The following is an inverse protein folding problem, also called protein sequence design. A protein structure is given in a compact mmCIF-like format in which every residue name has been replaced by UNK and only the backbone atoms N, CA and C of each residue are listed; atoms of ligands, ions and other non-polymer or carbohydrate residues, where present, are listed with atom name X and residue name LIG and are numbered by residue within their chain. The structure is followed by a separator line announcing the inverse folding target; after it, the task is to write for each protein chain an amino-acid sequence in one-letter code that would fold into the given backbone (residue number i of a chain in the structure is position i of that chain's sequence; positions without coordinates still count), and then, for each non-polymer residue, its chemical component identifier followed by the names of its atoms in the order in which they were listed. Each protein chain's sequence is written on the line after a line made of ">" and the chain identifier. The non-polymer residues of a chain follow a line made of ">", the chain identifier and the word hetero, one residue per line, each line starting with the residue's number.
data_IF_256152969626
#
_entry.id   IF_256152969626
#
_cell.length_a   1.000
_cell.length_b   1.000
_cell.length_c   1.000
_cell.angle_alpha   90.00
_cell.angle_beta   90.00
_cell.angle_gamma   90.00
#
_symmetry.space_group_name_H-M   'P 1'
#
loop_
_entity.id
_entity.type
_entity.pdbx_description
1 polymer ?
#
# COMPACT_ATOMS: atom_id res chain seq x y z
N UNK A 1 65.81 -14.06 -3.73
CA UNK A 1 63.97 -14.62 -2.36
C UNK A 1 63.69 -15.79 -2.74
N UNK A 2 64.04 -16.60 -2.03
CA UNK A 2 63.20 -17.99 -2.49
C UNK A 2 62.07 -18.18 -2.59
N UNK A 3 61.82 -18.88 -3.29
CA UNK A 3 60.10 -19.14 -3.33
C UNK A 3 59.82 -20.08 -1.91
N UNK A 4 58.36 -19.73 -2.09
CA UNK A 4 57.57 -20.74 -0.88
C UNK A 4 57.32 -22.02 -0.85
N UNK A 5 57.47 -23.13 -0.21
CA UNK A 5 57.35 -24.32 -0.64
C UNK A 5 55.87 -25.36 -0.60
N UNK A 6 55.56 -26.13 -1.81
CA UNK A 6 55.05 -26.42 -2.52
C UNK A 6 53.63 -27.16 -1.24
N UNK A 7 52.92 -27.05 -1.31
CA UNK A 7 51.44 -27.51 -0.78
C UNK A 7 51.45 -28.97 -0.44
N UNK A 8 51.24 -29.64 0.39
CA UNK A 8 51.40 -31.15 0.29
C UNK A 8 50.06 -31.86 -0.52
N UNK A 9 49.53 -33.02 -1.26
CA UNK A 9 48.59 -33.21 -1.77
C UNK A 9 47.84 -34.25 -0.91
N UNK A 10 46.57 -33.70 -0.89
CA UNK A 10 45.18 -33.55 -0.13
C UNK A 10 44.84 -35.22 0.33
N UNK A 11 44.35 -35.66 1.07
CA UNK A 11 42.96 -36.48 1.66
C UNK A 11 41.87 -36.17 1.23
N UNK A 12 41.61 -36.81 -0.19
CA UNK A 12 40.24 -36.67 -0.67
C UNK A 12 39.71 -37.99 -0.71
N UNK A 13 39.45 -38.66 0.34
CA UNK A 13 38.24 -39.91 0.98
C UNK A 13 36.98 -39.12 1.13
N UNK A 14 36.23 -38.81 0.44
CA UNK A 14 34.72 -38.47 0.61
C UNK A 14 34.03 -39.79 1.02
N UNK A 15 33.77 -39.93 2.41
CA UNK A 15 32.34 -40.52 3.03
C UNK A 15 31.35 -40.45 2.30
N UNK A 16 31.01 -41.08 1.14
CA UNK A 16 29.03 -40.98 0.69
C UNK A 16 28.51 -41.62 1.85
N UNK A 17 28.39 -41.12 2.58
CA UNK A 17 26.79 -41.64 3.48
C UNK A 17 25.57 -41.43 2.17
N UNK A 18 25.25 -42.25 2.51
CA UNK A 18 23.99 -42.40 1.66
C UNK A 18 22.38 -42.42 2.86
N UNK A 19 22.21 -40.82 3.07
CA UNK A 19 21.12 -40.90 4.17
C UNK A 19 19.92 -40.63 2.71
N UNK A 20 19.03 -41.87 3.49
CA UNK A 20 17.96 -42.23 3.13
C UNK A 20 17.17 -40.91 2.93
N UNK A 21 15.67 -40.34 2.40
CA UNK A 21 15.10 -39.34 2.69
C UNK A 21 13.95 -39.64 4.14
N UNK A 22 13.58 -38.72 4.57
CA UNK A 22 12.97 -39.42 5.95
C UNK A 22 11.57 -39.38 5.22
N UNK A 23 10.66 -40.94 5.54
CA UNK A 23 9.26 -40.42 5.19
C UNK A 23 8.29 -39.46 5.70
N UNK A 24 7.34 -38.90 4.56
CA UNK A 24 6.63 -38.27 5.40
C UNK A 24 6.00 -38.45 6.29
N UNK A 25 5.38 -37.91 7.43
CA UNK A 25 4.65 -38.30 8.53
C UNK A 25 3.50 -38.81 8.06
N UNK A 26 2.99 -39.37 8.62
CA UNK A 26 1.73 -39.80 8.82
C UNK A 26 0.72 -38.34 8.81
N UNK A 27 0.05 -38.03 8.04
CA UNK A 27 -1.26 -36.81 8.64
C UNK A 27 -2.65 -37.51 8.84
N UNK A 28 -3.10 -37.21 9.88
CA UNK A 28 -4.21 -37.56 10.03
C UNK A 28 -5.58 -37.27 9.44
N UNK A 29 -6.29 -38.43 9.08
CA UNK A 29 -7.49 -37.92 8.04
C UNK A 29 -7.91 -37.18 8.79
N UNK A 30 -8.49 -35.96 8.33
CA UNK A 30 -9.83 -35.43 9.49
C UNK A 30 -10.96 -35.77 8.48
N UNK A 31 -12.08 -36.69 9.11
CA UNK A 31 -13.41 -36.69 8.90
C UNK A 31 -13.58 -35.15 8.82
N UNK A 32 -14.82 -35.12 7.95
CA UNK A 32 -15.70 -34.08 7.76
C UNK A 32 -17.00 -34.22 8.76
N UNK A 33 -16.48 -33.72 9.71
CA UNK A 33 -18.03 -33.05 10.42
C UNK A 33 -18.00 -31.96 10.45
N UNK A 34 -18.32 -31.23 9.51
CA UNK A 34 -18.89 -29.81 8.97
C UNK A 34 -20.50 -29.32 9.59
N UNK A 35 -20.43 -29.42 10.87
CA UNK A 35 -21.77 -29.38 11.86
C UNK A 35 -22.23 -27.18 10.68
N UNK A 36 -23.18 -27.33 9.82
CA UNK A 36 -23.73 -26.05 9.12
C UNK A 36 -23.99 -24.94 10.33
N UNK A 37 -23.19 -24.37 10.34
CA UNK A 37 -23.66 -22.99 11.08
C UNK A 37 -25.76 -22.60 10.89
N UNK A 38 -26.06 -22.53 12.30
CA UNK A 38 -27.16 -21.83 11.64
C UNK A 38 -27.61 -20.55 11.44
N UNK A 39 -28.79 -20.97 10.44
CA UNK A 39 -29.18 -19.92 9.88
C UNK A 39 -29.43 -18.87 10.48
N UNK A 40 -29.22 -17.23 10.16
CA UNK A 40 -29.65 -16.21 10.92
C UNK A 40 -31.14 -16.43 10.78
N UNK A 41 -32.07 -15.94 11.88
CA UNK A 41 -32.98 -15.52 11.92
C UNK A 41 -34.01 -14.70 11.27
N UNK A 42 -34.92 -15.36 10.89
CA UNK A 42 -35.83 -14.78 9.74
C UNK A 42 -36.65 -13.24 9.92
N UNK A 43 -36.18 -12.49 8.60
CA UNK A 43 -36.44 -11.26 9.25
C UNK A 43 -38.37 -11.34 9.24
N UNK A 44 -38.35 -10.02 10.31
CA UNK A 44 -39.99 -9.96 10.97
C UNK A 44 -41.02 -10.00 9.37
N UNK A 45 -41.90 -10.63 9.49
CA UNK A 45 -43.41 -10.20 8.44
C UNK A 45 -43.26 -8.93 8.48
N UNK A 46 -43.21 -8.09 9.29
CA UNK A 46 -44.11 -6.55 8.83
C UNK A 46 -43.21 -5.12 7.50
N UNK A 47 -42.50 -6.38 6.79
CA UNK A 47 -41.91 -5.17 5.51
C UNK A 47 -42.53 -6.41 4.19
N UNK A 48 -43.43 -7.06 4.48
CA UNK A 48 -44.21 -7.29 3.33
C UNK A 48 -45.12 -5.86 2.16
N UNK A 49 -44.16 -5.71 0.70
CA UNK A 49 -44.61 -4.27 -0.05
C UNK A 49 -46.25 -5.28 -0.26
N UNK A 50 -47.22 -5.55 -0.30
CA UNK A 50 -48.43 -5.12 -0.58
C UNK A 50 -49.71 -5.09 0.51
N UNK A 51 -49.17 -3.62 0.14
CA UNK A 51 -50.86 -2.45 0.36
C UNK A 51 -51.25 -1.79 -0.76
N UNK A 52 -52.30 -2.08 -0.78
CA UNK A 52 -52.19 -1.09 -2.72
C UNK A 52 -52.08 0.28 -2.18
N UNK A 53 -52.21 1.12 -3.05
CA UNK A 53 -52.52 2.37 -2.81
C UNK A 53 -54.10 2.96 -3.00
N UNK A 54 -54.09 3.36 -1.35
CA UNK A 54 -55.45 4.60 -1.59
C UNK A 54 -55.31 5.25 -2.39
N UNK A 55 -56.50 5.78 -3.32
CA UNK A 55 -57.00 7.07 -4.23
C UNK A 55 -56.52 8.47 -3.17
N UNK A 56 -55.29 8.43 -3.63
CA UNK A 56 -54.76 10.43 -3.35
C UNK A 56 -55.33 10.85 -4.40
N UNK A 57 -56.38 11.61 -4.27
CA UNK A 57 -56.63 13.03 -4.89
C UNK A 57 -55.43 13.83 -5.49
N UNK A 58 -55.22 14.72 -6.90
CA UNK A 58 -54.13 14.81 -7.05
C UNK A 58 -54.33 16.14 -6.31
N UNK A 59 -53.21 16.90 -6.36
CA UNK A 59 -52.63 17.87 -5.86
C UNK A 59 -53.49 18.88 -6.83
N UNK A 60 -53.84 20.16 -6.32
CA UNK A 60 -53.97 20.84 -7.49
C UNK A 60 -52.74 21.64 -8.54
N UNK A 61 -53.25 21.35 -10.07
CA UNK A 61 -52.24 22.24 -11.07
C UNK A 61 -51.69 23.30 -10.16
N UNK A 62 -50.68 23.21 -10.07
CA UNK A 62 -49.34 24.47 -9.82
C UNK A 62 -48.60 25.05 -11.52
N UNK A 63 -49.57 25.39 -12.28
CA UNK A 63 -48.68 25.73 -13.49
C UNK A 63 -47.26 25.88 -13.37
N UNK A 64 -46.39 25.71 -14.29
CA UNK A 64 -45.22 25.65 -14.69
C UNK A 64 -44.76 27.22 -14.52
N UNK A 65 -43.68 27.63 -13.44
CA UNK A 65 -43.36 29.04 -13.93
C UNK A 65 -42.49 29.33 -14.73
N UNK A 66 -43.42 30.14 -15.80
CA UNK A 66 -42.79 30.69 -16.81
C UNK A 66 -41.34 31.50 -16.98
N UNK A 67 -40.27 30.80 -17.55
CA UNK A 67 -39.19 31.31 -17.36
C UNK A 67 -37.85 30.29 -16.69
N UNK A 68 -38.10 29.04 -17.28
CA UNK A 68 -36.64 28.70 -17.52
C UNK A 68 -35.64 29.41 -18.22
N UNK A 69 -34.23 29.93 -17.96
CA UNK A 69 -33.73 30.28 -19.51
C UNK A 69 -33.55 29.14 -20.33
N UNK A 70 -33.51 29.69 -21.40
CA UNK A 70 -33.78 29.00 -22.88
C UNK A 70 -32.02 27.86 -22.35
N UNK A 71 -32.11 26.67 -22.98
CA UNK A 71 -30.58 25.83 -22.19
C UNK A 71 -29.71 26.40 -22.60
N UNK A 72 -28.47 26.76 -21.42
CA UNK A 72 -27.98 27.21 -21.76
C UNK A 72 -26.72 26.33 -23.02
N UNK A 73 -25.96 26.49 -23.70
CA UNK A 73 -25.35 26.01 -24.83
C UNK A 73 -23.99 25.57 -24.61
N UNK A 74 -24.24 24.16 -24.32
CA UNK A 74 -23.39 23.06 -23.92
C UNK A 74 -21.87 24.03 -24.16
N UNK A 75 -20.84 23.71 -23.11
CA UNK A 75 -19.83 24.01 -23.08
C UNK A 75 -19.20 23.51 -24.49
N UNK A 76 -18.23 23.27 -25.65
CA UNK A 76 -17.79 22.47 -26.65
C UNK A 76 -17.15 21.59 -25.99
N UNK A 77 -17.59 20.58 -26.56
CA UNK A 77 -17.11 19.23 -26.32
C UNK A 77 -15.17 19.28 -26.52
N UNK A 78 -14.55 18.79 -25.25
CA UNK A 78 -13.29 18.77 -25.41
C UNK A 78 -12.48 17.83 -25.93
N UNK A 79 -11.52 18.79 -27.11
CA UNK A 79 -11.04 18.11 -28.16
C UNK A 79 -10.28 16.48 -27.91
N UNK A 80 -10.69 15.85 -29.07
CA UNK A 80 -10.05 14.49 -28.48
C UNK A 80 -8.68 14.24 -28.26
N UNK A 81 -7.75 15.16 -28.87
CA UNK A 81 -6.43 15.46 -28.99
C UNK A 81 -6.14 15.57 -27.45
N UNK A 82 -6.97 16.00 -26.45
CA UNK A 82 -6.91 16.49 -25.43
C UNK A 82 -7.18 15.39 -24.12
N UNK A 83 -7.52 14.15 -24.72
CA UNK A 83 -7.94 13.27 -23.90
C UNK A 83 -6.83 11.93 -24.04
N UNK A 84 -7.00 11.40 -23.03
CA UNK A 84 -6.14 9.86 -22.92
C UNK A 84 -4.69 9.95 -23.47
N UNK A 85 -4.43 9.23 -24.33
CA UNK A 85 -2.91 8.83 -24.77
C UNK A 85 -2.18 10.03 -25.49
N UNK A 86 -2.87 11.07 -26.55
CA UNK A 86 -2.35 12.25 -27.20
C UNK A 86 -2.41 13.06 -26.06
N UNK A 87 -3.24 13.36 -25.25
CA UNK A 87 -2.48 14.46 -24.12
C UNK A 87 -1.75 14.08 -22.93
N UNK A 88 -1.40 13.06 -22.69
CA UNK A 88 0.04 12.51 -22.01
C UNK A 88 1.26 13.05 -22.69
N UNK A 89 1.18 12.50 -24.80
CA UNK A 89 2.03 12.64 -25.56
C UNK A 89 2.60 14.25 -25.76
N UNK A 90 1.62 15.38 -25.33
CA UNK A 90 1.72 16.51 -25.34
C UNK A 90 2.21 17.06 -24.34
N UNK A 91 1.53 16.41 -22.97
CA UNK A 91 2.23 16.58 -21.48
C UNK A 91 3.78 17.38 -21.56
N UNK A 92 4.02 17.95 -21.03
CA UNK A 92 5.94 18.88 -20.98
C UNK A 92 6.41 17.44 -20.12
N UNK A 93 7.87 16.68 -21.21
CA UNK A 93 8.50 15.60 -20.13
C UNK A 93 8.46 16.63 -18.56
N UNK A 94 8.39 15.66 -17.91
CA UNK A 94 8.91 16.49 -16.17
C UNK A 94 10.01 15.42 -16.20
N UNK A 95 11.26 16.23 -16.11
CA UNK A 95 12.23 15.46 -15.52
C UNK A 95 12.55 14.64 -14.89
N UNK A 96 13.78 13.38 -14.87
CA UNK A 96 14.20 12.71 -14.01
C UNK A 96 15.15 13.10 -12.56
N UNK A 97 14.26 12.84 -11.53
CA UNK A 97 14.78 13.30 -10.42
C UNK A 97 15.91 12.48 -10.37
N UNK A 98 17.14 12.66 -10.83
CA UNK A 98 18.43 12.06 -10.80
C UNK A 98 19.10 12.12 -9.02
N UNK A 99 19.15 13.61 -8.69
CA UNK A 99 19.23 13.98 -7.36
C UNK A 99 18.89 13.07 -6.33
N UNK A 100 17.46 12.62 -6.43
CA UNK A 100 16.57 11.88 -5.59
C UNK A 100 17.28 10.28 -5.90
N UNK A 101 17.38 9.84 -6.58
CA UNK A 101 17.80 8.51 -7.47
C UNK A 101 19.41 8.34 -6.83
N UNK A 102 20.67 9.27 -6.79
CA UNK A 102 21.63 9.43 -5.88
C UNK A 102 21.37 9.31 -4.18
N UNK A 103 20.41 9.65 -4.11
CA UNK A 103 20.33 9.68 -2.66
C UNK A 103 19.51 8.10 -2.35
N UNK A 104 18.87 7.40 -3.20
CA UNK A 104 18.42 6.31 -2.89
C UNK A 104 19.65 5.46 -2.71
N UNK A 105 20.40 5.30 -3.79
CA UNK A 105 21.70 4.86 -4.03
C UNK A 105 22.49 5.02 -2.85
N UNK A 106 22.64 6.07 -2.46
CA UNK A 106 23.31 6.05 -1.11
C UNK A 106 22.69 5.47 0.28
N UNK A 107 21.26 5.11 0.05
CA UNK A 107 20.79 4.30 1.09
C UNK A 107 20.83 3.21 1.04
N UNK A 108 21.17 2.74 0.15
CA UNK A 108 21.54 1.32 -0.53
C UNK A 108 19.86 0.60 -0.84
N UNK A 109 18.81 1.66 -0.95
CA UNK A 109 18.08 0.82 -1.50
C UNK A 109 17.75 0.41 -3.07
N UNK A 110 17.46 -1.00 -3.28
CA UNK A 110 17.79 -1.85 -4.45
C UNK A 110 15.75 -1.50 -4.98
N UNK A 111 16.31 -1.38 -6.35
CA UNK A 111 15.48 -0.81 -7.42
C UNK A 111 15.75 -1.15 -8.69
N UNK A 112 14.74 -1.41 -9.68
CA UNK A 112 15.31 -1.06 -11.75
C UNK A 112 13.77 0.14 -11.90
N UNK A 113 14.82 1.04 -12.94
CA UNK A 113 14.05 2.07 -13.31
C UNK A 113 13.17 1.16 -14.44
N UNK A 114 11.95 1.31 -14.43
CA UNK A 114 10.99 1.42 -15.61
C UNK A 114 10.93 2.48 -16.10
N UNK A 115 10.29 1.36 -18.29
CA UNK A 115 9.40 2.54 -18.51
C UNK A 115 8.20 3.79 -18.12
N UNK A 116 8.37 4.83 -18.50
CA UNK A 116 7.03 5.18 -18.47
C UNK A 116 5.55 4.09 -18.51
N UNK A 117 5.11 4.81 -17.52
CA UNK A 117 3.57 4.01 -18.14
C UNK A 117 2.56 5.27 -17.89
N UNK A 118 1.39 4.69 -18.99
CA UNK A 118 0.79 5.78 -19.96
C UNK A 118 -1.09 5.01 -19.36
N UNK A 119 -1.21 5.84 -18.47
CA UNK A 119 -2.49 5.58 -17.74
C UNK A 119 -3.64 6.67 -17.44
N UNK A 120 -3.73 7.51 -18.63
CA UNK A 120 -4.59 8.22 -18.69
C UNK A 120 -4.05 9.35 -17.36
N UNK A 121 -4.78 10.07 -16.48
CA UNK A 121 -4.50 10.54 -15.21
C UNK A 121 -3.55 10.18 -14.06
N UNK A 122 -3.58 8.83 -14.31
CA UNK A 122 -2.61 7.61 -13.68
C UNK A 122 -1.38 7.46 -14.15
N UNK A 123 -0.98 8.34 -15.38
CA UNK A 123 0.24 8.05 -15.47
C UNK A 123 1.60 8.30 -14.87
N UNK A 124 2.77 7.90 -14.81
CA UNK A 124 3.85 7.52 -14.18
C UNK A 124 4.76 7.69 -15.10
N UNK A 125 5.69 9.05 -14.92
CA UNK A 125 7.04 9.21 -16.06
C UNK A 125 8.03 8.51 -15.32
N UNK A 126 8.22 8.61 -14.31
CA UNK A 126 9.70 7.78 -13.73
C UNK A 126 9.72 6.68 -12.55
N UNK A 127 8.55 5.62 -13.33
CA UNK A 127 8.47 4.76 -12.25
C UNK A 127 9.52 4.05 -11.52
N UNK A 128 9.68 3.40 -10.29
CA UNK A 128 11.02 2.74 -9.96
C UNK A 128 9.97 0.97 -9.27
N UNK A 129 10.64 0.29 -9.34
CA UNK A 129 10.37 -1.10 -9.62
C UNK A 129 11.54 -1.23 -7.77
N UNK A 130 10.98 -0.76 -6.75
CA UNK A 130 11.62 -0.97 -5.31
C UNK A 130 11.42 -2.85 -5.14
N UNK A 131 12.88 -3.63 -5.18
CA UNK A 131 12.48 -5.02 -4.68
C UNK A 131 13.11 -4.95 -3.44
N UNK A 132 13.70 -3.93 -2.18
CA UNK A 132 14.53 -4.17 -1.09
C UNK A 132 14.85 -2.64 -0.53
N UNK A 133 14.42 -2.53 0.76
CA UNK A 133 15.33 -1.11 1.50
C UNK A 133 16.85 -1.81 1.76
N UNK A 134 17.57 -0.18 2.40
CA UNK A 134 19.02 -0.40 2.25
C UNK A 134 18.96 -1.31 4.15
N UNK A 135 19.71 -1.61 3.91
CA UNK A 135 20.09 -2.84 5.02
C UNK A 135 20.18 -4.70 5.20
N UNK A 136 19.09 -4.35 3.82
CA UNK A 136 18.32 -5.88 3.46
C UNK A 136 16.82 -6.33 4.32
N UNK A 137 16.35 -5.13 4.15
CA UNK A 137 15.00 -4.72 4.69
C UNK A 137 13.87 -5.01 3.56
N UNK A 138 13.13 -6.50 3.95
CA UNK A 138 12.32 -7.00 2.75
C UNK A 138 11.32 -6.14 2.70
N UNK A 139 10.21 -5.86 1.72
CA UNK A 139 9.17 -5.48 1.15
C UNK A 139 8.49 -6.48 0.82
N UNK A 140 8.67 -7.68 0.55
CA UNK A 140 8.12 -8.70 0.21
C UNK A 140 8.17 -8.68 -1.49
N UNK A 141 6.98 -8.48 -2.26
CA UNK A 141 7.17 -8.31 -3.77
C UNK A 141 7.56 -7.29 -4.13
N UNK A 142 8.20 -6.96 -5.32
CA UNK A 142 8.58 -5.82 -6.30
C UNK A 142 7.44 -4.73 -6.10
N UNK A 143 7.52 -3.72 -5.65
CA UNK A 143 6.49 -2.36 -5.47
C UNK A 143 6.91 -1.68 -6.43
N UNK A 144 5.68 -0.91 -6.93
CA UNK A 144 5.68 0.33 -7.77
C UNK A 144 6.02 1.75 -6.72
N UNK A 145 6.74 2.50 -7.21
CA UNK A 145 7.29 3.75 -6.63
C UNK A 145 7.54 5.03 -7.08
N UNK A 146 7.37 5.95 -6.79
CA UNK A 146 7.92 6.90 -7.12
C UNK A 146 9.66 7.11 -6.17
N UNK A 147 10.01 8.04 -6.65
CA UNK A 147 11.89 8.16 -6.05
C UNK A 147 11.21 8.51 -4.56
N UNK A 148 10.40 9.92 -4.67
CA UNK A 148 10.59 10.16 -3.73
C UNK A 148 9.61 9.32 -2.11
N UNK A 149 8.91 8.51 -2.69
CA UNK A 149 8.24 7.51 -2.07
C UNK A 149 9.22 6.76 -1.36
N UNK A 150 10.08 6.44 -2.29
CA UNK A 150 10.93 5.03 -1.56
C UNK A 150 12.03 5.74 -0.58
N UNK A 151 12.46 7.12 -0.95
CA UNK A 151 13.90 7.61 -0.41
C UNK A 151 12.42 7.93 1.27
N UNK A 152 11.45 8.34 1.63
CA UNK A 152 10.78 8.48 2.59
C UNK A 152 10.58 7.21 2.98
N UNK A 153 10.28 6.49 2.78
CA UNK A 153 9.88 4.55 3.18
C UNK A 153 11.56 4.34 3.73
N UNK A 154 12.67 4.57 3.04
CA UNK A 154 13.74 4.28 3.56
C UNK A 154 14.18 5.10 4.68
N UNK A 155 13.82 6.38 4.59
CA UNK A 155 13.99 6.96 5.89
C UNK A 155 13.54 7.17 7.08
N UNK A 156 12.13 6.98 7.00
CA UNK A 156 11.36 5.98 8.08
C UNK A 156 11.72 4.91 8.57
N UNK A 157 12.35 3.84 7.72
CA UNK A 157 12.98 2.33 8.23
C UNK A 157 13.95 2.67 8.71
N UNK A 158 14.59 3.69 9.00
CA UNK A 158 15.78 3.83 10.55
C UNK A 158 15.01 4.29 11.52
N UNK A 159 14.35 4.50 11.88
CA UNK A 159 13.57 4.83 13.04
C UNK A 159 12.70 4.16 13.46
N UNK A 160 11.55 3.27 12.38
CA UNK A 160 11.59 1.84 12.89
C UNK A 160 12.26 1.21 13.30
N UNK A 161 13.34 1.00 12.61
CA UNK A 161 14.62 -0.18 13.20
C UNK A 161 15.29 0.42 14.83
N UNK A 162 15.34 1.30 14.86
CA UNK A 162 15.63 2.20 16.50
C UNK A 162 14.64 1.74 17.04
N UNK A 163 13.24 1.92 17.03
CA UNK A 163 11.87 1.76 17.73
C UNK A 163 11.98 0.07 18.06
N UNK A 164 11.96 -0.54 17.41
CA UNK A 164 12.12 -2.20 17.01
C UNK A 164 13.47 -2.77 17.84
N UNK A 165 14.46 -2.17 17.84
CA UNK A 165 15.52 -2.53 18.93
C UNK A 165 15.30 -1.79 20.16
N UNK A 166 14.83 -1.12 20.71
CA UNK A 166 14.27 0.05 22.18
C UNK A 166 13.32 -0.96 22.53
N UNK A 167 12.17 -1.34 21.65
CA UNK A 167 10.98 -2.08 22.68
C UNK A 167 10.92 -4.00 22.43
N UNK A 168 12.00 -4.18 21.64
CA UNK A 168 11.81 -6.04 21.60
C UNK A 168 13.33 -6.34 21.76
N UNK A 169 14.63 -5.34 21.24
CA UNK A 169 15.76 -5.92 21.47
C UNK A 169 16.34 -6.95 20.01
N UNK A 170 15.21 -6.74 19.15
CA UNK A 170 15.31 -7.28 18.36
C UNK A 170 15.02 -6.49 16.79
N UNK A 171 15.85 -6.68 15.95
CA UNK A 171 15.50 -6.00 14.23
C UNK A 171 14.81 -6.03 13.54
N UNK A 172 14.46 -5.09 12.72
CA UNK A 172 13.13 -5.22 11.81
C UNK A 172 13.78 -5.68 10.63
N UNK A 173 12.75 -6.61 10.04
CA UNK A 173 13.67 -8.05 8.95
C UNK A 173 12.91 -7.58 7.41
N UNK A 174 11.59 -6.53 7.72
CA UNK A 174 10.70 -6.12 7.26
C UNK A 174 9.45 -5.71 6.95
N UNK A 175 8.79 -5.23 5.75
CA UNK A 175 7.25 -4.75 5.76
C UNK A 175 6.67 -5.77 5.34
N UNK A 176 5.11 -6.15 6.01
CA UNK A 176 4.51 -6.50 4.73
C UNK A 176 3.45 -5.30 3.76
N UNK A 177 3.38 -5.23 2.93
CA UNK A 177 2.73 -3.98 1.88
C UNK A 177 1.40 -4.09 1.35
N UNK A 178 0.47 -3.58 1.65
CA UNK A 178 -0.73 -3.99 1.12
C UNK A 178 -1.04 -3.24 0.12
N UNK A 179 -0.21 -1.88 -0.41
CA UNK A 179 -0.03 -1.42 -2.06
C UNK A 179 0.44 -0.29 -2.50
N UNK A 180 1.09 0.02 -3.35
CA UNK A 180 1.68 1.04 -3.77
C UNK A 180 0.98 1.95 -4.53
N UNK A 181 0.68 1.33 -5.70
CA UNK A 181 -0.04 1.88 -7.25
C UNK A 181 -1.74 0.86 -7.57
N UNK A 182 -2.34 1.86 -7.49
CA UNK A 182 -3.86 1.38 -8.14
C UNK A 182 -4.27 2.66 -8.62
N UNK A 183 -4.77 2.54 -10.30
CA UNK A 183 -5.14 3.85 -10.51
C UNK A 183 -6.72 4.08 -9.97
N UNK A 184 -7.00 4.78 -9.16
CA UNK A 184 -8.57 4.87 -7.86
C UNK A 184 -8.62 6.30 -7.32
N UNK A 185 -10.12 6.92 -7.38
CA UNK A 185 -10.00 7.90 -6.45
C UNK A 185 -10.13 7.71 -5.06
N UNK A 186 -9.99 8.50 -4.47
CA UNK A 186 -10.10 8.48 -2.80
C UNK A 186 -10.79 7.63 -1.93
N UNK A 187 -10.86 6.67 -0.95
CA UNK A 187 -11.73 6.10 -0.41
C UNK A 187 -12.14 4.72 -1.48
N UNK A 188 -11.83 4.70 -2.66
CA UNK A 188 -12.82 4.09 -4.03
C UNK A 188 -13.90 4.98 -4.41
N UNK A 189 -13.93 6.20 -4.15
CA UNK A 189 -14.91 7.42 -4.78
C UNK A 189 -14.93 7.73 -5.83
N UNK A 190 -15.84 6.80 -6.73
CA UNK A 190 -16.00 7.15 -8.34
C UNK A 190 -15.39 8.87 -8.75
N UNK A 191 -15.81 9.76 -8.04
CA UNK A 191 -16.07 11.24 -8.27
C UNK A 191 -14.56 11.87 -7.61
N UNK A 192 -14.16 11.20 -6.75
CA UNK A 192 -13.39 11.62 -5.94
C UNK A 192 -11.80 12.16 -6.03
N UNK A 193 -11.57 13.12 -5.68
CA UNK A 193 -9.88 13.37 -6.09
C UNK A 193 -8.59 11.89 -6.54
N UNK A 194 -7.85 12.19 -7.50
CA UNK A 194 -7.24 10.94 -7.25
C UNK A 194 -6.72 10.60 -6.06
N UNK A 195 -6.04 9.11 -5.60
CA UNK A 195 -5.24 9.08 -4.37
C UNK A 195 -3.88 9.21 -4.56
N UNK A 196 -3.18 9.64 -3.74
CA UNK A 196 -1.81 9.21 -4.07
C UNK A 196 -1.00 7.91 -4.52
N UNK A 197 -1.70 6.96 -4.71
CA UNK A 197 -1.67 5.07 -5.15
C UNK A 197 -1.90 5.32 -6.46
N UNK A 198 -2.68 6.47 -7.16
CA UNK A 198 -2.65 6.63 -8.21
C UNK A 198 -1.42 7.31 -9.25
N UNK A 199 -0.76 7.81 -8.04
CA UNK A 199 0.52 8.39 -8.70
C UNK A 199 2.08 7.55 -7.99
N UNK A 200 1.67 6.18 -7.44
CA UNK A 200 2.60 5.47 -6.80
C UNK A 200 3.32 6.10 -6.00
N UNK A 201 2.67 7.43 -5.38
CA UNK A 201 3.44 8.33 -4.55
C UNK A 201 2.44 8.01 -2.81
N UNK A 202 2.55 6.95 -2.90
CA UNK A 202 1.33 6.24 -1.78
C UNK A 202 1.95 4.81 -1.57
N UNK A 203 2.39 4.44 0.26
CA UNK A 203 2.47 2.71 0.17
C UNK A 203 1.15 2.51 1.60
N UNK A 204 0.69 1.31 1.77
CA UNK A 204 0.02 1.12 2.35
C UNK A 204 1.06 0.11 3.31
N UNK A 205 1.44 0.15 4.65
CA UNK A 205 2.05 -0.71 5.43
C UNK A 205 0.85 -1.63 6.60
N UNK A 206 1.30 -2.51 6.40
CA UNK A 206 0.01 -3.79 7.19
C UNK A 206 0.58 -4.10 8.28
N UNK A 207 2.05 -4.27 8.33
CA UNK A 207 2.39 -5.14 9.13
C UNK A 207 4.27 -5.18 9.31
N UNK A 208 5.00 -5.49 10.45
CA UNK A 208 6.12 -5.28 10.00
C UNK A 208 6.38 -6.95 10.68
N UNK A 209 7.33 -7.39 9.90
CA UNK A 209 8.65 -8.36 10.03
C UNK A 209 9.61 -8.44 11.16
N UNK A 210 10.50 -9.75 12.05
CA UNK A 210 11.16 -9.57 12.74
C UNK A 210 12.16 -10.95 12.31
N UNK A 211 13.04 -11.03 13.00
CA UNK A 211 13.80 -12.38 13.05
C UNK A 211 12.92 -13.59 13.64
N UNK A 212 12.74 -13.71 15.01
CA UNK A 212 12.36 -14.36 15.89
C UNK A 212 11.09 -14.07 16.62
N UNK A 213 10.65 -13.18 16.40
CA UNK A 213 9.30 -12.98 16.86
C UNK A 213 8.09 -13.17 15.66
N UNK A 214 6.73 -13.35 16.30
CA UNK A 214 5.46 -12.64 15.55
C UNK A 214 5.48 -11.83 14.14
N UNK A 215 4.84 -11.70 13.58
CA UNK A 215 4.81 -10.47 12.92
C UNK A 215 3.72 -9.47 13.64
N UNK A 216 4.17 -8.19 13.51
CA UNK A 216 3.23 -7.65 14.07
C UNK A 216 2.14 -6.66 13.04
N UNK A 217 1.08 -7.19 12.98
CA UNK A 217 -0.08 -6.30 12.38
C UNK A 217 -0.77 -5.15 12.72
N UNK A 218 -0.57 -4.66 12.08
CA UNK A 218 -1.65 -2.88 12.07
C UNK A 218 -3.11 -2.66 12.36
N UNK A 219 -3.63 -2.64 13.33
CA UNK A 219 -4.99 -2.89 13.52
C UNK A 219 -5.48 -3.79 14.35
N UNK A 220 -4.22 -5.13 14.87
CA UNK A 220 -4.56 -6.52 15.82
C UNK A 220 -3.98 -6.42 16.90
N UNK A 221 -3.38 -5.50 17.33
CA UNK A 221 -2.30 -5.00 18.79
C UNK A 221 -3.57 -5.16 19.18
N UNK A 222 -3.22 -6.07 20.50
CA UNK A 222 -3.96 -5.96 21.63
C UNK A 222 -3.37 -4.25 22.70
N UNK A 223 -4.72 -3.81 23.20
CA UNK A 223 -4.62 -2.62 23.36
C UNK A 223 -3.78 -2.63 24.40
N UNK A 224 -2.90 -1.49 25.48
CA UNK A 224 -1.80 -1.54 26.58
C UNK A 224 -0.80 -2.61 26.05
N UNK A 225 -0.42 -3.17 25.17
CA UNK A 225 0.71 -4.05 24.39
C UNK A 225 1.59 -3.24 24.01
N UNK A 226 3.23 -4.13 24.31
CA UNK A 226 4.33 -3.47 23.48
C UNK A 226 4.17 -3.53 22.15
N UNK A 227 3.65 -3.83 21.08
CA UNK A 227 2.94 -4.13 20.22
C UNK A 227 2.25 -2.66 19.65
N UNK A 228 0.93 -2.71 20.73
CA UNK A 228 0.56 -1.44 20.16
C UNK A 228 1.41 0.20 20.63
N UNK A 229 1.90 0.39 21.18
CA UNK A 229 3.38 1.11 21.54
C UNK A 229 3.95 1.31 20.70
N UNK A 230 4.60 0.10 20.30
CA UNK A 230 5.75 0.14 19.00
C UNK A 230 4.27 0.50 17.78
N UNK A 231 3.51 0.30 17.39
CA UNK A 231 2.98 0.36 16.39
C UNK A 231 2.59 1.72 16.23
N UNK A 232 2.11 2.67 17.77
CA UNK A 232 1.80 3.92 17.75
C UNK A 232 3.42 4.77 17.37
N UNK A 233 4.05 4.62 17.53
CA UNK A 233 5.31 4.85 17.72
C UNK A 233 6.29 5.20 16.78
N UNK A 234 6.17 4.18 15.95
CA UNK A 234 6.56 4.04 14.53
C UNK A 234 5.48 4.92 13.46
N UNK A 235 4.30 5.18 13.81
CA UNK A 235 3.26 5.53 13.38
C UNK A 235 3.29 7.01 13.65
N UNK A 236 4.03 8.14 14.54
CA UNK A 236 4.22 9.08 14.85
C UNK A 236 5.30 9.86 14.32
N UNK A 237 6.78 8.94 14.33
CA UNK A 237 7.74 8.85 13.69
C UNK A 237 7.72 8.89 12.23
N UNK A 238 6.47 8.37 11.29
CA UNK A 238 6.41 8.09 9.53
C UNK A 238 6.09 10.18 9.25
N UNK A 239 5.58 11.05 10.14
CA UNK A 239 4.85 11.91 10.10
C UNK A 239 6.44 12.70 9.54
N UNK A 240 7.57 12.86 10.12
CA UNK A 240 8.38 13.25 10.14
C UNK A 240 9.38 13.03 8.26
N UNK A 241 8.78 11.54 8.00
CA UNK A 241 9.06 11.46 6.48
C UNK A 241 8.21 11.96 5.37
N UNK A 242 6.85 11.31 5.86
CA UNK A 242 5.53 11.67 4.61
C UNK A 242 4.55 12.62 4.98
N UNK A 243 3.68 12.91 3.96
CA UNK A 243 3.11 14.16 4.05
C UNK A 243 1.78 14.42 4.57
N UNK A 244 1.54 12.50 4.34
CA UNK A 244 0.47 12.24 5.02
C UNK A 244 0.45 10.64 5.66
N UNK A 245 -0.12 10.32 6.73
CA UNK A 245 -0.08 9.77 7.86
C UNK A 245 -1.45 9.27 8.29
N UNK A 246 -1.84 8.40 7.93
CA UNK A 246 -3.44 7.65 8.48
C UNK A 246 -2.95 6.12 8.83
N UNK A 247 -4.40 5.68 9.72
CA UNK A 247 -4.01 5.02 10.31
C UNK A 247 -5.38 4.53 11.36
N UNK A 248 -4.80 3.25 12.29
CA UNK A 248 -6.45 2.83 13.00
C UNK A 248 -6.67 4.21 14.00
N UNK A 249 -8.14 4.51 13.66
CA UNK A 249 -8.69 5.08 14.74
C UNK A 249 -8.82 6.87 13.55
N UNK A 250 -8.24 6.81 12.71
CA UNK A 250 -8.32 8.41 11.44
C UNK A 250 -9.88 8.49 11.10
N UNK A 251 -9.96 6.97 9.73
CA UNK A 251 -11.07 6.76 9.75
C UNK A 251 -11.42 5.39 9.52
N UNK A 252 -12.69 4.59 8.75
CA UNK A 252 -12.60 3.29 9.09
C UNK A 252 -12.28 2.56 7.85
N UNK A 253 -11.64 3.41 6.83
CA UNK A 253 -10.94 2.63 5.43
C UNK A 253 -9.18 2.25 6.21
N UNK A 254 -8.75 2.90 7.33
CA UNK A 254 -7.26 2.89 7.35
C UNK A 254 -7.24 2.02 9.13
N UNK A 255 -8.27 1.46 9.00
CA UNK A 255 -8.57 0.96 10.67
C UNK A 255 -7.66 -0.96 10.41
N UNK A 256 -6.90 -0.80 9.47
CA UNK A 256 -6.05 -2.27 9.68
C UNK A 256 -4.56 -1.77 9.02
N UNK A 257 -4.16 -0.78 8.49
CA UNK A 257 -2.54 -0.34 7.75
C UNK A 257 -2.47 1.33 8.11
N UNK A 258 -1.46 1.57 8.39
CA UNK A 258 -0.37 2.78 7.77
C UNK A 258 -0.80 3.16 6.36
N UNK A 259 -1.14 4.38 6.38
CA UNK A 259 -1.04 4.56 4.12
C UNK A 259 -0.45 5.90 4.88
N UNK A 260 0.65 5.75 4.09
CA UNK A 260 1.96 6.60 4.18
C UNK A 260 2.15 7.53 2.78
N UNK A 261 2.17 8.79 2.31
CA UNK A 261 2.14 9.41 1.17
C UNK A 261 2.69 10.55 1.36
N UNK A 262 3.46 11.11 -0.28
CA UNK A 262 4.22 12.25 -0.29
C UNK A 262 3.17 13.47 -0.83
N UNK A 263 1.44 13.71 -0.51
CA UNK A 263 1.46 14.77 -1.27
C UNK A 263 1.86 15.96 -0.72
N UNK A 264 2.06 16.60 -2.08
CA UNK A 264 1.76 18.40 -1.75
C UNK A 264 1.46 18.39 -1.49
N UNK A 265 1.55 19.59 -0.68
CA UNK A 265 0.29 20.58 0.12
C UNK A 265 0.99 22.25 0.30
N UNK A 266 0.10 22.89 0.21
CA UNK A 266 0.43 24.49 0.57
C UNK A 266 1.27 24.75 1.81
N UNK A 267 2.33 25.43 1.64
CA UNK A 267 3.01 25.61 3.17
C UNK A 267 3.43 24.73 3.88
N UNK A 268 3.43 23.39 3.13
CA UNK A 268 4.75 21.82 3.52
C UNK A 268 4.07 21.56 4.73
N UNK A 269 2.15 21.62 4.63
CA UNK A 269 1.60 21.45 5.73
C UNK A 269 1.20 19.45 5.31
N UNK A 270 1.33 19.09 6.76
CA UNK A 270 1.15 17.48 6.69
C UNK A 270 0.20 17.27 7.15
N UNK A 271 -0.48 16.05 7.10
CA UNK A 271 -1.73 15.44 7.97
C UNK A 271 -1.53 14.00 8.41
N UNK A 272 -1.08 14.26 10.06
CA UNK A 272 -1.27 12.87 10.25
C UNK A 272 -2.15 12.28 11.58
N UNK A 273 -3.12 11.83 11.73
CA UNK A 273 -3.91 11.35 12.05
C UNK A 273 -3.67 9.90 12.56
#
# INVERSE_FOLDING_TARGET
>A
MPLPPARPPELSQALQLKVAPPSPPDLPTCAPSVAEPPLPPGRPAELSPNSAPGKASPPPDLAPPSGLPEEAPLPPARPAELSGDEAAKLAPAVPEDTECLRRLDGLGVTYAKLAPTVNGQCSLPHPLSVSALGGGISIGAPALMTCRLAEGLMRWTAEVQQIADREFGEPLKGFTLGGTYVCRGQNHGVEAQLSEHSFANAVDVMGFTFAKRTPILVGTTPEGSKEAAFVADVRKKACEAFSTVLGPGSDEHHANHLHLDQRERKAGYRLCQ
#
